data_IF_380870480426
#
_entry.id   IF_380870480426
#
_cell.length_a   1.000
_cell.length_b   1.000
_cell.length_c   1.000
_cell.angle_alpha   90.00
_cell.angle_beta   90.00
_cell.angle_gamma   90.00
#
_symmetry.space_group_name_H-M   'P 1'
#
loop_
_entity.id
_entity.type
_entity.pdbx_description
1 polymer ?
#
# COMPACT_ATOMS: atom_id res chain seq x y z
N UNK A 1 20.31 -10.02 -30.45
CA UNK A 1 19.40 -9.10 -31.35
C UNK A 1 19.25 -9.88 -33.02
N UNK A 2 18.13 -10.68 -33.08
CA UNK A 2 18.11 -11.46 -34.72
C UNK A 2 19.04 -10.45 -35.88
N UNK A 3 19.92 -11.24 -36.22
CA UNK A 3 21.07 -9.73 -37.38
C UNK A 3 20.36 -9.34 -38.71
N UNK A 4 18.82 -9.30 -38.28
CA UNK A 4 18.45 -8.43 -39.37
C UNK A 4 16.96 -7.69 -38.93
N UNK A 5 17.07 -7.36 -37.58
CA UNK A 5 16.16 -6.48 -37.05
C UNK A 5 16.30 -5.42 -36.31
N UNK A 6 15.85 -3.91 -36.42
CA UNK A 6 16.24 -2.72 -35.65
C UNK A 6 15.75 -3.25 -34.20
N UNK A 7 16.57 -2.61 -33.28
CA UNK A 7 16.40 -2.20 -32.04
C UNK A 7 14.93 -2.15 -31.43
N UNK A 8 14.55 -2.60 -30.90
CA UNK A 8 13.26 -2.16 -29.69
C UNK A 8 12.78 -1.07 -29.44
N UNK A 9 12.10 -0.22 -29.81
CA UNK A 9 11.67 1.44 -29.59
C UNK A 9 10.11 0.79 -28.08
N UNK A 10 10.73 1.52 -27.09
CA UNK A 10 9.56 1.12 -26.15
C UNK A 10 8.92 2.33 -24.81
N UNK A 11 8.33 3.14 -24.83
CA UNK A 11 7.69 3.63 -24.09
C UNK A 11 6.79 3.35 -22.74
N UNK A 12 7.32 3.46 -21.92
CA UNK A 12 6.47 2.69 -20.88
C UNK A 12 6.47 3.30 -19.27
N UNK A 13 5.93 2.57 -18.29
CA UNK A 13 6.11 3.14 -16.77
C UNK A 13 6.34 2.36 -15.77
N UNK A 14 7.26 2.67 -14.93
CA UNK A 14 7.07 2.16 -13.95
C UNK A 14 5.99 1.69 -12.87
N UNK A 15 5.68 0.89 -11.79
CA UNK A 15 5.19 0.76 -10.98
C UNK A 15 5.65 1.33 -10.11
N UNK A 16 7.05 1.76 -9.48
CA UNK A 16 7.64 2.19 -8.85
C UNK A 16 7.23 3.95 -9.17
N UNK A 17 7.10 4.99 -8.04
CA UNK A 17 6.91 6.22 -8.74
C UNK A 17 8.29 7.11 -9.29
N UNK A 18 8.35 7.91 -9.68
CA UNK A 18 9.57 8.81 -9.67
C UNK A 18 9.90 9.03 -8.59
N UNK A 19 9.30 10.32 -7.96
CA UNK A 19 9.09 10.42 -6.34
C UNK A 19 9.93 9.80 -5.23
N UNK A 20 9.68 8.74 -5.16
CA UNK A 20 10.81 7.39 -4.52
C UNK A 20 12.05 8.03 -4.66
N UNK A 21 12.84 8.32 -5.78
CA UNK A 21 13.83 8.17 -6.30
C UNK A 21 14.35 10.24 -5.99
N UNK A 22 13.78 10.67 -5.68
CA UNK A 22 13.78 12.28 -5.47
C UNK A 22 12.91 13.14 -5.95
N UNK A 23 13.00 14.54 -5.78
CA UNK A 23 12.45 15.09 -6.93
C UNK A 23 12.91 15.62 -7.80
N UNK A 24 11.82 15.67 -8.60
CA UNK A 24 12.09 15.81 -10.27
C UNK A 24 12.94 14.88 -10.96
N UNK A 25 12.75 13.45 -10.42
CA UNK A 25 13.15 12.50 -11.14
C UNK A 25 12.26 11.75 -12.20
N UNK A 26 12.88 11.19 -13.16
CA UNK A 26 11.74 10.80 -14.26
C UNK A 26 12.34 9.13 -14.10
N UNK A 27 12.91 8.36 -13.47
CA UNK A 27 13.40 6.96 -13.34
C UNK A 27 12.01 6.02 -13.50
N UNK A 28 9.98 6.76 -13.30
CA UNK A 28 9.18 6.28 -13.15
C UNK A 28 9.00 5.56 -14.90
N UNK A 29 9.81 6.63 -15.75
CA UNK A 29 9.56 6.31 -17.01
C UNK A 29 10.34 5.68 -17.81
N UNK A 30 10.05 4.50 -18.59
CA UNK A 30 10.81 3.32 -19.19
C UNK A 30 10.98 3.69 -20.14
N UNK A 31 12.32 4.00 -20.85
CA UNK A 31 12.54 4.45 -22.45
C UNK A 31 13.86 3.64 -23.01
N UNK A 32 13.15 2.85 -23.77
CA UNK A 32 14.65 2.41 -24.93
C UNK A 32 14.05 2.92 -26.14
N UNK A 33 15.23 2.62 -26.40
CA UNK A 33 15.81 3.35 -28.20
C UNK A 33 16.30 2.62 -28.78
N UNK A 34 16.14 1.60 -30.00
CA UNK A 34 16.77 1.13 -30.95
C UNK A 34 17.69 0.06 -30.12
N UNK A 35 16.68 -0.91 -28.96
CA UNK A 35 17.77 -1.72 -28.09
C UNK A 35 18.13 -1.02 -26.96
N UNK A 36 18.60 0.36 -26.32
CA UNK A 36 19.11 0.14 -25.12
C UNK A 36 18.47 1.17 -24.18
N UNK A 37 18.38 0.62 -23.10
CA UNK A 37 17.06 1.52 -22.18
C UNK A 37 17.85 2.78 -21.56
N UNK A 38 17.64 3.57 -21.92
CA UNK A 38 18.02 5.49 -21.56
C UNK A 38 17.55 5.67 -20.07
N UNK A 39 16.33 5.05 -20.13
CA UNK A 39 15.56 5.72 -18.77
C UNK A 39 14.99 5.05 -18.23
N UNK A 40 14.66 4.86 -16.81
CA UNK A 40 13.87 3.82 -16.07
C UNK A 40 13.62 2.70 -15.34
N UNK A 41 13.52 2.43 -14.59
CA UNK A 41 13.82 0.68 -14.24
C UNK A 41 12.71 0.02 -14.17
N UNK A 42 13.42 -1.28 -14.51
CA UNK A 42 12.83 -2.65 -14.82
C UNK A 42 12.02 -3.29 -13.56
N UNK A 43 10.44 -3.77 -13.34
CA UNK A 43 10.19 -3.88 -12.44
C UNK A 43 8.78 -4.69 -12.94
N UNK A 44 7.82 -5.10 -11.67
CA UNK A 44 6.92 -6.17 -12.22
C UNK A 44 6.27 -5.93 -13.23
N UNK A 45 6.05 -4.79 -13.94
CA UNK A 45 5.39 -4.04 -14.94
C UNK A 45 5.77 -4.49 -16.29
N UNK A 46 7.33 -4.05 -16.14
CA UNK A 46 8.04 -4.21 -17.57
C UNK A 46 8.35 -5.78 -17.81
N UNK A 47 8.83 -6.33 -16.35
CA UNK A 47 9.10 -7.99 -16.70
C UNK A 47 8.45 -8.86 -16.73
N UNK A 48 7.36 -8.73 -15.37
CA UNK A 48 6.76 -9.95 -14.99
C UNK A 48 5.50 -10.29 -15.99
N UNK A 49 4.60 -10.78 -15.80
CA UNK A 49 3.05 -11.18 -16.47
C UNK A 49 2.26 -9.35 -16.44
N UNK A 50 2.48 -8.84 -16.92
CA UNK A 50 1.70 -7.70 -17.46
C UNK A 50 1.72 -7.19 -18.87
N UNK A 51 0.49 -6.99 -19.50
CA UNK A 51 0.71 -6.35 -20.88
C UNK A 51 1.21 -4.92 -21.39
N UNK A 52 1.73 -5.05 -22.03
CA UNK A 52 2.03 -3.39 -22.38
C UNK A 52 3.57 -3.60 -21.82
N UNK A 53 4.44 -4.40 -21.14
CA UNK A 53 5.99 -4.23 -20.38
C UNK A 53 6.63 -4.67 -21.27
N UNK A 54 8.49 -4.44 -21.16
CA UNK A 54 9.10 -4.88 -21.61
C UNK A 54 9.40 -6.10 -22.37
N UNK A 55 8.57 -7.41 -21.54
CA UNK A 55 8.53 -8.44 -21.97
C UNK A 55 7.87 -9.02 -22.95
N UNK A 56 6.59 -8.04 -22.90
CA UNK A 56 5.42 -8.73 -23.53
C UNK A 56 5.79 -7.66 -25.23
N UNK A 57 6.23 -6.52 -25.05
CA UNK A 57 6.88 -6.20 -26.50
C UNK A 57 7.71 -6.53 -27.20
N UNK A 58 8.71 -7.50 -26.76
CA UNK A 58 9.59 -8.47 -27.09
C UNK A 58 9.19 -9.48 -28.09
N UNK A 59 8.04 -9.92 -27.05
CA UNK A 59 7.15 -11.32 -27.73
C UNK A 59 6.70 -11.02 -28.43
N UNK A 60 5.72 -10.09 -28.85
CA UNK A 60 5.20 -9.21 -30.19
C UNK A 60 5.83 -8.84 -31.14
N UNK A 61 6.85 -8.30 -30.73
CA UNK A 61 7.68 -7.98 -32.23
C UNK A 61 8.50 -8.89 -32.54
N UNK A 62 9.70 -9.83 -31.48
CA UNK A 62 10.50 -10.72 -32.01
C UNK A 62 9.93 -12.07 -32.00
N UNK A 63 8.77 -12.51 -31.40
CA UNK A 63 8.21 -13.66 -31.40
C UNK A 63 8.70 -14.72 -29.91
N UNK A 64 7.71 -15.36 -29.63
CA UNK A 64 7.80 -16.03 -28.25
C UNK A 64 9.16 -16.81 -27.83
N UNK A 65 10.11 -17.34 -29.03
CA UNK A 65 11.32 -17.88 -29.25
C UNK A 65 12.50 -16.76 -28.44
N UNK A 66 12.23 -15.95 -28.75
CA UNK A 66 12.86 -14.57 -28.36
C UNK A 66 13.09 -14.03 -27.10
N UNK A 67 11.58 -13.83 -26.70
CA UNK A 67 10.94 -13.52 -25.71
C UNK A 67 11.51 -14.58 -24.34
N UNK A 68 11.13 -16.18 -24.63
CA UNK A 68 11.77 -17.07 -23.66
C UNK A 68 13.14 -16.98 -23.69
N UNK A 69 14.20 -16.46 -24.73
CA UNK A 69 15.36 -16.82 -24.42
C UNK A 69 16.01 -15.22 -23.83
N UNK A 70 15.42 -14.07 -23.57
CA UNK A 70 15.32 -13.46 -22.96
C UNK A 70 15.10 -13.49 -21.27
N UNK A 71 14.19 -13.82 -21.27
CA UNK A 71 13.41 -14.30 -20.03
C UNK A 71 14.11 -15.42 -19.39
N UNK A 72 15.16 -16.22 -20.44
CA UNK A 72 15.93 -17.03 -19.69
C UNK A 72 17.37 -16.34 -18.98
N UNK A 73 17.91 -15.57 -20.20
CA UNK A 73 19.10 -14.42 -19.75
C UNK A 73 18.93 -13.61 -18.84
N UNK A 74 17.69 -12.99 -18.59
CA UNK A 74 17.55 -12.09 -17.52
C UNK A 74 17.19 -12.74 -16.16
N UNK A 75 16.75 -14.22 -16.08
CA UNK A 75 17.05 -15.05 -14.78
C UNK A 75 18.08 -15.20 -14.44
N UNK A 76 19.10 -16.17 -15.18
CA UNK A 76 20.24 -16.05 -14.71
C UNK A 76 21.35 -14.97 -14.79
N UNK A 77 20.98 -13.84 -15.39
CA UNK A 77 21.87 -12.68 -15.08
C UNK A 77 21.41 -12.12 -13.87
N UNK A 78 19.93 -11.78 -13.19
CA UNK A 78 19.44 -11.23 -11.64
C UNK A 78 20.09 -12.18 -10.81
N UNK A 79 19.86 -13.66 -11.20
CA UNK A 79 20.32 -14.60 -10.01
C UNK A 79 22.03 -14.64 -9.70
N UNK A 80 22.37 -14.20 -11.06
CA UNK A 80 24.35 -14.05 -10.46
C UNK A 80 24.35 -12.83 -10.29
N UNK A 81 23.35 -11.44 -10.29
CA UNK A 81 24.05 -10.41 -9.45
C UNK A 81 22.79 -10.77 -8.02
N UNK A 82 22.31 -11.42 -7.56
CA UNK A 82 21.74 -11.64 -6.08
C UNK A 82 22.95 -12.19 -5.86
N UNK A 83 23.29 -13.41 -6.03
CA UNK A 83 24.32 -13.80 -5.16
C UNK A 83 25.78 -12.65 -5.22
N UNK A 84 25.93 -12.50 -5.48
CA UNK A 84 26.96 -11.33 -5.78
C UNK A 84 26.93 -10.24 -4.75
N UNK A 85 25.40 -9.61 -5.05
CA UNK A 85 24.93 -8.56 -3.80
C UNK A 85 24.53 -8.71 -2.94
N UNK A 86 23.86 -9.80 -2.66
CA UNK A 86 22.84 -10.68 -1.90
C UNK A 86 21.11 -9.77 -1.71
N UNK A 87 20.70 -9.88 -1.44
CA UNK A 87 19.43 -9.22 -0.51
C UNK A 87 18.65 -9.78 0.68
N UNK A 88 18.48 -8.49 1.58
CA UNK A 88 18.35 -8.91 3.08
C UNK A 88 17.33 -7.71 3.53
N UNK A 89 16.12 -8.61 4.18
CA UNK A 89 15.17 -7.71 4.93
C UNK A 89 14.74 -7.88 6.28
N UNK A 90 15.47 -6.57 6.87
CA UNK A 90 15.81 -7.06 8.17
C UNK A 90 14.41 -5.86 9.67
N UNK A 91 14.71 -6.37 10.50
CA UNK A 91 13.83 -5.47 11.80
C UNK A 91 14.01 -3.62 11.72
N UNK A 92 15.18 -2.99 11.08
CA UNK A 92 15.19 -2.41 10.77
C UNK A 92 14.47 -1.53 9.65
N UNK A 93 14.30 -2.44 9.03
CA UNK A 93 13.57 -2.03 7.46
C UNK A 93 12.02 -1.43 7.77
N UNK A 94 11.25 -2.31 9.41
CA UNK A 94 9.85 -1.91 9.77
C UNK A 94 10.27 -0.50 10.75
N UNK A 95 11.37 -0.58 10.96
CA UNK A 95 11.10 0.64 12.32
C UNK A 95 11.22 2.24 11.96
N UNK A 96 10.14 2.56 12.62
CA UNK A 96 9.27 3.95 12.09
C UNK A 96 10.70 5.17 13.07
N UNK A 97 10.99 6.03 12.89
CA UNK A 97 11.59 7.15 13.45
C UNK A 97 11.04 7.62 14.71
N UNK A 98 11.65 8.11 15.79
CA UNK A 98 11.33 8.89 16.81
C UNK A 98 9.53 9.65 16.65
N UNK A 99 9.82 10.40 15.61
CA UNK A 99 8.89 11.68 15.20
C UNK A 99 7.75 11.13 14.39
N UNK A 100 8.23 10.04 13.29
CA UNK A 100 7.28 9.33 12.83
C UNK A 100 5.95 8.69 14.11
N UNK A 101 6.92 7.73 15.11
CA UNK A 101 6.11 7.34 15.92
C UNK A 101 5.27 8.14 17.05
N UNK A 102 6.09 9.58 17.19
CA UNK A 102 5.36 10.29 17.73
C UNK A 102 3.85 10.79 17.53
N UNK A 103 4.02 11.05 15.94
CA UNK A 103 3.06 11.59 15.01
C UNK A 103 2.02 10.23 14.93
N UNK A 104 2.22 9.35 15.17
CA UNK A 104 1.81 7.48 14.90
C UNK A 104 0.39 7.84 16.61
N UNK A 105 1.31 8.26 17.37
CA UNK A 105 0.83 8.18 18.93
C UNK A 105 -0.22 9.44 18.98
N UNK A 106 0.08 10.17 18.37
CA UNK A 106 -1.19 11.87 18.70
C UNK A 106 -2.10 11.74 17.61
N UNK A 107 -1.91 10.96 16.41
CA UNK A 107 -3.15 10.85 15.69
C UNK A 107 -4.17 9.54 16.58
N UNK A 108 -3.50 8.63 16.51
CA UNK A 108 -3.96 7.53 17.91
C UNK A 108 -4.63 7.93 18.90
N UNK A 109 -4.33 8.84 19.94
CA UNK A 109 -4.64 9.63 21.06
C UNK A 109 -6.29 10.05 20.38
N UNK A 110 -6.46 10.45 18.54
CA UNK A 110 -7.96 10.99 18.92
C UNK A 110 -9.05 9.81 18.33
N UNK A 111 -8.32 8.66 18.51
CA UNK A 111 -9.17 7.07 18.70
C UNK A 111 -10.23 7.25 19.57
N UNK A 112 -10.00 7.55 20.82
CA UNK A 112 -10.26 7.30 21.60
C UNK A 112 -11.62 8.16 22.15
N UNK A 113 -12.10 9.24 21.16
CA UNK A 113 -12.90 10.12 21.72
C UNK A 113 -13.91 9.52 19.90
N UNK A 114 -13.07 8.84 19.34
CA UNK A 114 -13.91 8.29 17.87
C UNK A 114 -15.17 7.65 17.85
N UNK A 115 -14.85 6.77 18.82
CA UNK A 115 -15.97 5.50 19.11
C UNK A 115 -17.10 6.79 19.71
N UNK A 116 -17.10 7.83 21.16
CA UNK A 116 -18.43 7.84 21.45
C UNK A 116 -18.83 8.95 20.80
N UNK A 117 -18.15 10.02 19.77
CA UNK A 117 -18.52 10.69 18.52
C UNK A 117 -19.25 10.45 17.58
N UNK A 118 -19.22 8.80 17.12
CA UNK A 118 -19.61 8.12 16.31
C UNK A 118 -21.03 7.89 16.85
N UNK A 119 -21.07 6.97 17.73
CA UNK A 119 -22.32 6.45 18.42
C UNK A 119 -23.27 7.86 18.68
N UNK A 120 -22.96 8.77 19.29
CA UNK A 120 -23.72 9.96 19.46
C UNK A 120 -24.44 10.34 18.13
N UNK A 121 -23.59 10.73 17.03
CA UNK A 121 -24.01 10.93 15.57
C UNK A 121 -24.54 10.35 14.98
N UNK A 122 -24.99 8.49 15.36
CA UNK A 122 -25.77 7.71 15.01
C UNK A 122 -27.00 7.60 15.60
N UNK A 123 -26.51 8.05 16.88
CA UNK A 123 -28.08 7.93 17.29
C UNK A 123 -28.79 9.52 17.44
N UNK A 124 -28.17 10.03 16.94
CA UNK A 124 -28.79 11.87 16.64
C UNK A 124 -28.84 12.84 17.82
N UNK A 125 -27.83 12.40 18.85
CA UNK A 125 -28.33 12.95 20.30
C UNK A 125 -27.00 14.43 20.18
N UNK A 126 -26.41 14.31 19.14
CA UNK A 126 -25.46 15.19 19.09
C UNK A 126 -26.35 16.96 18.60
N UNK A 127 -27.34 16.84 18.11
CA UNK A 127 -28.31 17.54 18.13
C UNK A 127 -29.31 18.23 19.24
N UNK A 128 -29.62 16.66 19.48
CA UNK A 128 -30.36 17.14 21.11
C UNK A 128 -30.03 17.19 22.66
N UNK A 129 -29.04 17.96 22.91
CA UNK A 129 -28.24 17.39 24.07
C UNK A 129 -29.17 17.06 24.97
N UNK A 130 -29.28 16.15 25.98
CA UNK A 130 -30.16 15.81 27.16
C UNK A 130 -29.32 16.22 28.63
N UNK A 131 -29.62 16.56 29.56
CA UNK A 131 -28.92 16.41 30.59
C UNK A 131 -27.88 15.88 31.09
N UNK A 132 -28.65 14.18 30.70
CA UNK A 132 -27.67 12.94 31.18
C UNK A 132 -27.48 12.23 29.70
N UNK A 133 -26.58 12.87 29.23
CA UNK A 133 -26.45 12.29 27.55
C UNK A 133 -25.77 10.76 27.48
N UNK A 134 -24.99 10.17 28.60
CA UNK A 134 -24.28 8.94 29.36
C UNK A 134 -25.72 7.72 29.47
N UNK A 135 -26.38 8.22 29.71
CA UNK A 135 -27.67 7.50 30.13
C UNK A 135 -28.65 7.16 29.18
N UNK A 136 -28.51 8.06 27.97
CA UNK A 136 -29.71 8.31 27.15
C UNK A 136 -28.97 7.58 25.68
N UNK A 137 -27.28 7.82 25.81
CA UNK A 137 -26.42 7.19 24.69
C UNK A 137 -26.97 5.61 24.86
N UNK A 138 -26.41 4.93 25.88
CA UNK A 138 -27.09 4.10 26.10
C UNK A 138 -28.12 3.45 26.17
N UNK A 139 -29.21 3.85 26.37
CA UNK A 139 -30.47 3.12 25.76
C UNK A 139 -30.74 3.06 24.45
N UNK A 140 -30.37 4.33 23.52
CA UNK A 140 -30.29 4.30 22.53
C UNK A 140 -29.34 3.27 21.70
N UNK A 141 -28.48 3.08 21.93
CA UNK A 141 -27.99 1.78 21.13
C UNK A 141 -28.04 0.90 21.98
N UNK A 142 -29.03 0.19 23.07
CA UNK A 142 -29.58 -0.83 23.46
C UNK A 142 -30.95 -1.13 22.21
N UNK A 143 -31.40 -0.14 21.89
CA UNK A 143 -32.24 -0.28 20.85
C UNK A 143 -31.72 -0.75 19.61
N UNK A 144 -30.33 0.28 18.99
CA UNK A 144 -29.62 -0.29 18.02
C UNK A 144 -29.04 -1.86 17.97
N UNK A 145 -28.56 -2.14 19.05
CA UNK A 145 -27.94 -3.89 19.44
C UNK A 145 -29.45 -4.66 19.21
N UNK A 146 -30.83 -4.47 19.31
CA UNK A 146 -31.67 -5.57 19.16
C UNK A 146 -32.10 -5.58 17.95
N UNK A 147 -31.74 -4.41 17.27
CA UNK A 147 -31.67 -4.28 15.58
C UNK A 147 -30.83 -4.23 14.80
N UNK A 148 -30.97 -5.35 13.73
CA UNK A 148 -29.94 -6.10 12.68
C UNK A 148 -29.58 -4.76 11.78
N UNK A 149 -30.38 -4.49 11.64
CA UNK A 149 -30.25 -3.73 10.51
C UNK A 149 -29.88 -1.74 11.12
N UNK A 150 -30.15 -1.69 12.01
CA UNK A 150 -29.43 -0.65 12.69
C UNK A 150 -28.12 -0.80 12.92
N UNK A 151 -27.97 -1.80 13.89
CA UNK A 151 -26.31 -2.52 14.23
C UNK A 151 -25.29 -2.38 12.73
N UNK A 152 -26.16 -3.00 11.59
CA UNK A 152 -25.04 -2.92 10.51
C UNK A 152 -24.95 -1.55 9.79
N UNK A 153 -25.84 -0.56 9.89
CA UNK A 153 -25.71 0.99 9.77
C UNK A 153 -24.46 1.65 10.43
N UNK A 154 -24.49 1.09 11.36
CA UNK A 154 -23.70 1.51 13.01
C UNK A 154 -22.55 1.15 12.81
N UNK A 155 -22.04 -0.23 12.26
CA UNK A 155 -20.79 -0.64 11.85
C UNK A 155 -20.52 -0.09 11.00
N UNK A 156 -21.54 -0.15 9.53
CA UNK A 156 -20.40 0.76 8.58
C UNK A 156 -20.54 2.47 8.88
N UNK A 157 -20.90 2.79 9.49
CA UNK A 157 -20.71 4.05 9.79
C UNK A 157 -19.13 4.32 10.68
N UNK A 158 -18.88 3.35 11.61
CA UNK A 158 -17.49 2.94 12.21
C UNK A 158 -16.56 3.09 11.65
N UNK A 159 -16.67 1.86 10.52
CA UNK A 159 -15.48 1.30 9.62
C UNK A 159 -15.59 2.37 8.55
N UNK A 160 -16.05 3.35 8.38
CA UNK A 160 -15.97 4.76 7.34
C UNK A 160 -15.05 5.60 8.35
N UNK A 161 -15.45 5.70 9.35
CA UNK A 161 -14.32 7.17 9.93
C UNK A 161 -13.05 6.28 10.65
N UNK A 162 -12.82 4.39 11.05
CA UNK A 162 -11.91 4.52 11.33
C UNK A 162 -10.72 4.01 10.32
N UNK A 163 -11.33 3.74 8.80
CA UNK A 163 -10.26 3.96 7.79
C UNK A 163 -10.08 5.51 7.71
N UNK A 164 -10.54 6.43 7.28
CA UNK A 164 -10.21 7.77 7.53
C UNK A 164 -8.75 7.79 8.65
N UNK A 165 -9.02 7.75 9.88
CA UNK A 165 -7.89 7.73 11.04
C UNK A 165 -6.74 6.81 10.55
N UNK A 166 -6.98 5.81 10.19
CA UNK A 166 -5.96 4.37 9.47
C UNK A 166 -5.02 5.16 7.98
N UNK A 167 -5.62 5.70 7.26
CA UNK A 167 -5.28 6.65 6.36
C UNK A 167 -4.81 7.77 6.64
N UNK A 168 -4.90 8.43 7.66
CA UNK A 168 -3.79 9.61 8.33
C UNK A 168 -2.98 9.45 8.83
N UNK A 169 -3.28 7.89 9.89
CA UNK A 169 -1.69 7.19 10.28
C UNK A 169 -0.87 7.15 9.34
N UNK A 170 -0.73 6.15 7.91
CA UNK A 170 -0.52 5.64 7.03
C UNK A 170 0.50 6.87 6.39
N UNK A 171 -0.05 7.96 6.78
CA UNK A 171 0.25 9.48 5.97
C UNK A 171 0.85 9.89 6.46
N UNK A 172 1.24 9.71 7.48
CA UNK A 172 1.92 10.56 8.95
C UNK A 172 3.41 9.58 9.07
N UNK A 173 2.79 8.38 8.63
CA UNK A 173 4.28 7.14 9.22
C UNK A 173 4.65 7.00 7.74
N UNK A 174 4.15 6.54 6.39
CA UNK A 174 4.64 5.91 5.41
C UNK A 174 4.86 7.51 4.16
N UNK A 175 5.78 7.32 3.49
CA UNK A 175 7.21 6.75 3.78
C UNK A 175 8.29 7.32 4.17
N UNK A 176 8.17 8.46 4.49
CA UNK A 176 9.11 9.33 5.11
C UNK A 176 9.46 9.28 6.92
N UNK A 177 8.63 8.52 7.28
CA UNK A 177 8.89 8.52 8.93
C UNK A 177 9.39 6.83 9.01
N UNK A 178 9.70 6.32 8.17
CA UNK A 178 10.98 5.29 8.40
C UNK A 178 12.10 5.48 8.63
N UNK A 179 12.78 4.50 9.40
CA UNK A 179 14.68 4.87 10.03
C UNK A 179 15.12 4.95 8.82
N UNK A 180 14.87 3.44 8.03
CA UNK A 180 15.20 3.74 6.45
C UNK A 180 14.58 4.18 5.20
N UNK A 181 14.87 4.80 4.28
CA UNK A 181 14.31 5.12 3.58
C UNK A 181 14.04 4.40 2.04
N UNK A 182 13.25 4.32 1.20
CA UNK A 182 13.81 3.89 0.16
C UNK A 182 14.81 4.85 -0.52
N UNK A 183 16.08 4.05 -1.55
CA UNK A 183 15.75 2.35 -2.13
C UNK A 183 16.34 1.77 -1.04
N UNK A 184 17.18 2.53 -0.22
CA UNK A 184 17.46 1.24 1.20
C UNK A 184 16.71 0.25 1.89
N UNK A 185 15.37 1.03 2.44
CA UNK A 185 14.48 0.12 2.74
C UNK A 185 13.74 -1.24 2.29
N UNK A 186 14.18 -2.43 2.27
CA UNK A 186 14.27 -3.34 1.45
C UNK A 186 12.65 -4.44 1.66
N UNK A 187 12.05 -3.99 2.47
CA UNK A 187 10.62 -4.16 2.41
C UNK A 187 9.50 -2.77 1.89
N UNK A 188 10.12 -1.54 1.54
CA UNK A 188 9.82 -0.83 0.94
C UNK A 188 9.94 -1.15 -0.88
N UNK A 189 11.26 -1.24 -1.09
CA UNK A 189 11.60 -1.96 -2.20
C UNK A 189 10.66 -3.13 -2.64
N UNK A 190 10.25 -4.31 -1.66
CA UNK A 190 9.67 -5.07 -2.25
C UNK A 190 8.25 -4.91 -2.74
N UNK A 191 7.81 -4.03 -1.68
CA UNK A 191 6.13 -3.87 -1.81
C UNK A 191 6.22 -2.89 -2.91
N UNK A 192 6.89 -1.76 -3.17
CA UNK A 192 7.07 -0.88 -4.21
C UNK A 192 7.27 -1.30 -5.69
N UNK A 193 8.22 -1.82 -5.92
CA UNK A 193 8.63 -3.00 -6.92
C UNK A 193 7.68 -4.02 -7.69
N UNK A 194 6.77 -4.36 -6.49
CA UNK A 194 5.30 -5.47 -6.88
C UNK A 194 6.34 -7.05 -6.61
N UNK A 195 7.59 -7.00 -6.49
CA UNK A 195 8.35 -8.28 -6.12
C UNK A 195 7.46 -8.89 -4.60
N UNK A 196 7.01 -8.71 -3.33
CA UNK A 196 6.42 -9.04 -2.81
C UNK A 196 5.96 -8.48 -1.85
N UNK A 197 4.48 -8.70 -1.10
CA UNK A 197 3.45 -8.02 -0.26
C UNK A 197 3.11 -6.45 -1.27
N UNK A 198 2.04 -6.10 -0.39
CA UNK A 198 1.86 -4.91 -1.03
C UNK A 198 2.15 -3.30 0.32
N UNK A 199 1.84 -1.78 -0.03
CA UNK A 199 1.66 -1.26 0.65
C UNK A 199 0.80 -1.11 1.93
N UNK A 200 -0.24 -1.91 1.90
CA UNK A 200 -0.56 -2.41 2.83
C UNK A 200 -0.32 -3.25 3.87
N UNK A 201 0.80 -4.02 3.58
CA UNK A 201 1.38 -5.18 4.46
C UNK A 201 2.20 -4.52 5.42
N UNK A 202 2.94 -3.46 4.57
CA UNK A 202 3.96 -2.59 5.02
C UNK A 202 3.09 -1.79 5.95
N UNK A 203 2.14 -1.24 5.73
CA UNK A 203 1.45 -0.14 6.94
C UNK A 203 1.41 -1.02 8.19
N UNK A 204 0.23 -2.17 8.15
CA UNK A 204 0.14 -3.12 8.87
C UNK A 204 1.26 -3.89 9.31
N UNK A 205 2.43 -3.85 9.70
CA UNK A 205 3.19 -4.34 10.14
C UNK A 205 4.23 -2.81 11.21
N UNK A 206 4.32 -1.85 10.41
CA UNK A 206 5.11 -0.42 10.48
C UNK A 206 3.67 0.24 11.27
N UNK A 207 2.68 0.72 11.53
CA UNK A 207 1.72 1.88 11.80
C UNK A 207 0.56 1.29 12.48
N UNK A 208 -0.30 0.60 12.10
CA UNK A 208 -1.41 -0.24 12.93
C UNK A 208 -2.26 -1.28 11.69
N UNK A 209 -2.88 -2.14 12.67
CA UNK A 209 -3.93 -3.22 11.76
C UNK A 209 -4.77 -2.84 11.20
N UNK A 210 -5.67 -1.33 11.86
CA UNK A 210 -6.82 -0.86 11.01
C UNK A 210 -7.89 -1.58 12.13
N UNK A 211 -9.48 -1.13 11.27
CA UNK A 211 -10.41 -2.07 11.93
C UNK A 211 -10.42 -3.57 11.41
N UNK A 212 -10.53 -4.61 11.98
CA UNK A 212 -10.94 -5.63 11.59
C UNK A 212 -12.53 -6.11 11.08
N UNK A 213 -12.93 -6.36 9.97
CA UNK A 213 -14.28 -6.29 9.64
C UNK A 213 -14.33 -8.04 9.28
N UNK A 214 -15.61 -8.50 10.17
CA UNK A 214 -15.92 -9.69 10.18
C UNK A 214 -17.23 -9.93 8.93
N UNK A 215 -17.35 -10.38 7.91
CA UNK A 215 -18.48 -10.46 7.33
C UNK A 215 -19.31 -9.36 6.67
N UNK A 216 -18.35 -8.12 6.52
CA UNK A 216 -18.64 -6.79 6.29
C UNK A 216 -19.43 -5.49 7.59
N UNK A 217 -18.99 -6.37 8.94
CA UNK A 217 -19.92 -5.72 9.91
C UNK A 217 -18.56 -5.87 11.17
N UNK A 218 -18.50 -5.22 12.05
CA UNK A 218 -17.67 -5.27 13.28
C UNK A 218 -17.38 -6.22 14.21
N UNK A 219 -16.84 -6.37 15.11
CA UNK A 219 -16.75 -7.98 15.93
C UNK A 219 -17.91 -8.29 16.72
N UNK A 220 -18.38 -8.75 16.25
CA UNK A 220 -19.89 -9.93 16.81
C UNK A 220 -19.68 -8.93 19.07
N UNK A 221 -20.97 -8.84 19.24
CA UNK A 221 -21.48 -8.21 20.68
C UNK A 221 -22.46 -9.45 21.60
N UNK A 222 -21.91 -9.38 22.14
CA UNK A 222 -22.66 -10.34 22.81
C UNK A 222 -24.10 -9.96 23.45
N UNK A 223 -25.44 -10.81 23.73
CA UNK A 223 -26.56 -10.57 24.66
C UNK A 223 -26.57 -10.17 25.61
#
# INVERSE_FOLDING_TARGET
MPPNRRGLNLQGKSSTPGDRWGKGNEEDKVILKDGELLCGILDKKQIGASGGGFIDAIHEIYGNTVAGSLLSILGRLLTRYLNMRAFSCGIEDLRLTPEGDQKRVEILKKASELGKNVSLKYVTLDQNPVADQDAELKRRLEDVLRDDQKQSGLDSVYNSQTRKLTSEITAGCLPHGLIKQFPWNQMQLMTTTGAKGSSVNANLISCNLGQQVLEGRRVPVMV
#
